data_IF_398071077126
#
_entry.id   IF_398071077126
#
_cell.length_a   1.000
_cell.length_b   1.000
_cell.length_c   1.000
_cell.angle_alpha   90.00
_cell.angle_beta   90.00
_cell.angle_gamma   90.00
#
_symmetry.space_group_name_H-M   'P 1'
#
loop_
_entity.id
_entity.type
_entity.pdbx_description
1 polymer ?
#
# COMPACT_ATOMS: atom_id res chain seq x y z
N UNK A 1 -19.79 -16.38 2.54
CA UNK A 1 -19.31 -14.77 3.24
C UNK A 1 -18.11 -14.33 1.95
N UNK A 2 -18.55 -12.81 1.59
CA UNK A 2 -17.07 -12.37 0.84
C UNK A 2 -16.41 -11.57 1.45
N UNK A 3 -15.12 -11.69 1.28
CA UNK A 3 -14.07 -10.69 2.06
C UNK A 3 -13.99 -9.44 1.51
N UNK A 4 -13.91 -8.23 2.19
CA UNK A 4 -14.12 -7.46 1.33
C UNK A 4 -13.47 -6.09 2.23
N UNK A 5 -12.25 -5.14 1.34
CA UNK A 5 -11.92 -4.22 1.85
C UNK A 5 -12.12 -3.18 1.08
N UNK A 6 -11.68 -2.03 2.17
CA UNK A 6 -12.02 -0.34 1.40
C UNK A 6 -11.20 0.13 1.33
N UNK A 7 -10.73 0.86 0.17
CA UNK A 7 -9.03 1.27 -0.15
C UNK A 7 -9.31 2.41 -0.63
N UNK A 8 -8.44 3.53 -0.25
CA UNK A 8 -8.69 5.04 -1.63
C UNK A 8 -7.82 4.83 -2.90
N UNK A 9 -8.02 5.47 -4.19
CA UNK A 9 -7.29 5.68 -4.94
C UNK A 9 -5.96 6.45 -5.02
N UNK A 10 -4.72 6.21 -5.11
CA UNK A 10 -3.60 7.12 -4.85
C UNK A 10 -2.82 7.07 -6.03
N UNK A 11 -2.69 8.46 -6.86
CA UNK A 11 -1.63 8.50 -7.94
C UNK A 11 -0.14 9.22 -7.29
N UNK A 12 0.80 8.76 -7.56
CA UNK A 12 1.88 9.33 -7.38
C UNK A 12 2.03 10.36 -8.28
N UNK A 13 2.29 11.82 -7.47
CA UNK A 13 2.84 12.95 -8.72
C UNK A 13 4.56 12.50 -9.61
N UNK A 14 4.39 12.99 -10.62
CA UNK A 14 5.78 12.25 -11.29
C UNK A 14 6.93 13.16 -10.67
N UNK A 15 7.24 14.30 -10.18
CA UNK A 15 8.06 14.51 -9.06
C UNK A 15 8.81 13.64 -8.03
N UNK A 16 8.24 13.15 -7.34
CA UNK A 16 8.76 12.04 -5.97
C UNK A 16 9.51 10.56 -7.53
N UNK A 17 8.47 10.53 -8.35
CA UNK A 17 8.93 9.17 -9.08
C UNK A 17 10.42 8.77 -9.03
N UNK A 18 11.02 9.85 -9.35
CA UNK A 18 13.01 9.56 -9.45
C UNK A 18 13.58 9.11 -8.36
N UNK A 19 13.20 9.95 -6.73
CA UNK A 19 13.79 9.24 -6.14
C UNK A 19 13.48 8.07 -5.64
N UNK A 20 11.67 7.60 -5.82
CA UNK A 20 11.51 6.59 -5.43
C UNK A 20 11.89 5.48 -6.34
N UNK A 21 12.16 5.81 -7.54
CA UNK A 21 12.56 4.90 -8.42
C UNK A 21 14.00 4.55 -8.09
N UNK A 22 14.93 5.63 -7.80
CA UNK A 22 16.39 5.12 -6.52
C UNK A 22 16.11 4.20 -6.16
N UNK A 23 15.51 4.58 -5.14
CA UNK A 23 15.30 3.37 -4.07
C UNK A 23 14.64 2.18 -4.06
N UNK A 24 13.50 1.87 -5.02
CA UNK A 24 13.63 0.78 -5.69
C UNK A 24 14.75 0.11 -6.19
N UNK A 25 15.65 0.27 -6.72
CA UNK A 25 16.42 -0.45 -7.36
C UNK A 25 17.73 -0.58 -6.31
N UNK A 26 17.52 0.14 -4.77
CA UNK A 26 18.16 -0.44 -3.89
C UNK A 26 17.57 -1.35 -3.08
N UNK A 27 16.43 -1.41 -3.18
CA UNK A 27 15.58 -2.88 -2.19
C UNK A 27 15.81 -3.84 -3.34
N UNK A 28 15.61 -3.68 -4.82
CA UNK A 28 15.82 -4.84 -5.52
C UNK A 28 17.00 -5.37 -5.91
N UNK A 29 18.16 -5.28 -5.34
CA UNK A 29 19.75 -5.57 -5.19
C UNK A 29 19.84 -6.26 -3.69
N UNK A 30 18.82 -5.77 -2.66
CA UNK A 30 19.12 -6.61 -1.34
C UNK A 30 18.07 -7.82 -1.13
N UNK A 31 16.90 -7.33 -1.75
CA UNK A 31 15.86 -7.87 -2.01
C UNK A 31 15.19 -8.51 -3.21
N UNK A 32 16.17 -9.82 -3.52
CA UNK A 32 15.73 -10.75 -4.50
C UNK A 32 14.06 -11.26 -4.48
N UNK A 33 13.65 -11.13 -6.04
CA UNK A 33 12.15 -11.90 -5.61
C UNK A 33 11.17 -10.47 -5.49
N UNK A 34 11.44 -9.51 -5.07
CA UNK A 34 10.07 -8.88 -5.18
C UNK A 34 9.50 -8.17 -6.72
N UNK A 35 8.09 -8.59 -6.55
CA UNK A 35 7.28 -8.30 -7.65
C UNK A 35 6.74 -6.73 -7.73
N UNK A 36 6.62 -6.51 -8.11
CA UNK A 36 5.42 -5.04 -8.13
C UNK A 36 3.80 -5.72 -7.99
N UNK A 37 3.15 -5.16 -7.59
CA UNK A 37 1.96 -5.55 -6.62
C UNK A 37 0.83 -5.24 -8.45
N UNK A 38 -0.11 -5.72 -8.08
CA UNK A 38 -1.07 -6.41 -9.35
C UNK A 38 -0.47 -6.77 -10.62
N UNK A 39 0.62 -6.55 -11.08
CA UNK A 39 0.65 -6.95 -12.05
C UNK A 39 1.89 -7.61 -12.60
N UNK A 40 2.30 -8.18 -11.15
CA UNK A 40 3.37 -9.64 -11.36
C UNK A 40 4.52 -10.10 -11.92
N UNK A 41 5.28 -8.67 -11.90
CA UNK A 41 5.87 -8.34 -12.81
C UNK A 41 7.61 -8.23 -11.45
N UNK A 42 8.81 -8.95 -11.91
CA UNK A 42 9.49 -9.10 -10.80
C UNK A 42 10.50 -7.52 -11.01
N UNK A 43 10.77 -7.15 -10.07
CA UNK A 43 11.20 -5.64 -9.69
C UNK A 43 13.11 -5.49 -10.43
N UNK A 44 13.64 -6.52 -10.21
CA UNK A 44 14.83 -6.57 -10.63
C UNK A 44 14.55 -6.65 -12.62
N UNK A 45 13.83 -6.72 -12.88
CA UNK A 45 12.90 -7.02 -14.58
C UNK A 45 13.31 -5.10 -15.32
N UNK A 46 12.19 -4.69 -13.71
CA UNK A 46 11.85 -3.32 -14.27
C UNK A 46 13.25 -2.52 -13.94
N UNK A 47 14.21 -2.59 -12.80
CA UNK A 47 15.18 -1.57 -12.60
C UNK A 47 16.31 -1.68 -13.86
N UNK A 48 16.10 -2.37 -15.18
CA UNK A 48 16.95 -2.58 -15.96
C UNK A 48 16.76 -1.37 -16.99
N UNK A 49 15.29 -1.22 -16.91
CA UNK A 49 14.89 0.53 -17.84
C UNK A 49 14.12 1.69 -16.76
N UNK A 50 14.86 2.36 -16.89
CA UNK A 50 14.43 3.66 -15.74
C UNK A 50 12.79 4.20 -16.45
N UNK A 51 12.44 4.09 -17.53
CA UNK A 51 11.36 4.42 -18.09
C UNK A 51 10.66 3.50 -17.88
N UNK A 52 10.39 2.55 -17.71
CA UNK A 52 10.20 0.94 -17.69
C UNK A 52 9.62 0.50 -16.25
N UNK A 53 10.32 1.37 -15.38
CA UNK A 53 10.25 1.49 -14.05
C UNK A 53 9.22 2.50 -13.32
N UNK A 54 9.48 3.64 -13.99
CA UNK A 54 8.70 4.41 -13.58
C UNK A 54 7.51 4.58 -14.40
N UNK A 55 6.90 4.15 -15.51
CA UNK A 55 5.27 3.94 -16.00
C UNK A 55 4.74 3.11 -15.18
N UNK A 56 5.70 1.41 -15.23
CA UNK A 56 5.05 0.29 -14.78
C UNK A 56 4.47 0.52 -13.82
N UNK A 57 6.06 0.42 -12.37
CA UNK A 57 5.77 0.39 -10.86
C UNK A 57 5.27 1.66 -10.11
N UNK A 58 5.74 2.71 -10.84
CA UNK A 58 5.16 4.04 -10.32
C UNK A 58 4.06 5.02 -10.75
N UNK A 59 3.97 4.75 -12.35
CA UNK A 59 2.72 5.61 -13.01
C UNK A 59 1.47 4.77 -13.30
N UNK A 60 1.33 4.28 -12.32
CA UNK A 60 -0.04 3.82 -11.96
C UNK A 60 -1.09 4.06 -10.82
N UNK A 61 -2.28 3.60 -10.66
CA UNK A 61 -3.22 3.85 -9.56
C UNK A 61 -2.52 2.98 -8.58
N UNK A 62 -2.18 3.60 -7.31
CA UNK A 62 -2.35 2.91 -5.73
C UNK A 62 -3.56 2.41 -5.16
N UNK A 63 -3.51 1.60 -4.03
CA UNK A 63 -4.45 1.23 -3.17
C UNK A 63 -3.84 2.11 -1.95
N UNK A 64 -4.64 2.75 -1.17
CA UNK A 64 -4.32 2.57 0.58
C UNK A 64 -5.50 1.87 0.83
N UNK A 65 -4.92 0.24 1.22
CA UNK A 65 -5.88 -0.23 2.50
C UNK A 65 -6.24 0.67 3.85
N UNK A 66 -7.32 0.83 4.20
CA UNK A 66 -7.88 1.21 5.25
C UNK A 66 -8.24 0.78 6.24
N UNK A 67 -8.44 -0.46 6.04
CA UNK A 67 -8.21 -1.03 7.38
C UNK A 67 -8.15 -3.14 7.07
N UNK A 68 -8.27 -3.90 7.73
CA UNK A 68 -8.27 -5.22 7.66
C UNK A 68 -9.58 -5.88 6.47
N UNK A 69 -9.41 -6.48 5.89
CA UNK A 69 -10.80 -7.59 4.92
C UNK A 69 -11.70 -7.81 6.28
N UNK A 70 -12.87 -7.21 6.19
CA UNK A 70 -13.99 -7.33 7.36
C UNK A 70 -15.05 -8.58 6.28
N UNK A 71 -15.55 -9.56 6.94
CA UNK A 71 -16.42 -10.42 5.89
C UNK A 71 -17.92 -9.65 6.10
N UNK A 72 -18.28 -9.20 4.96
CA UNK A 72 -19.82 -9.13 4.82
C UNK A 72 -20.60 -10.12 3.94
N UNK A 73 -21.74 -9.79 4.66
CA UNK A 73 -22.88 -10.92 4.30
C UNK A 73 -23.34 -10.11 2.58
N UNK A 74 -24.11 -10.78 1.79
CA UNK A 74 -23.77 -10.06 0.31
C UNK A 74 -24.91 -9.42 0.07
N UNK A 75 -26.76 -9.44 1.19
CA UNK A 75 -28.08 -9.13 1.65
C UNK A 75 -26.91 -7.24 1.80
N UNK A 76 -26.02 -7.29 2.54
CA UNK A 76 -25.60 -6.02 2.91
C UNK A 76 -24.53 -5.29 2.37
N UNK A 77 -24.41 -5.77 1.19
CA UNK A 77 -23.36 -5.23 0.57
C UNK A 77 -24.10 -4.08 -0.12
N UNK A 78 -24.49 -3.94 -0.61
CA UNK A 78 -25.54 -2.78 -1.35
C UNK A 78 -25.76 -1.69 -0.23
N UNK A 79 -25.80 -2.04 1.12
CA UNK A 79 -26.40 -0.99 2.32
C UNK A 79 -25.03 -0.29 2.77
N UNK A 80 -24.46 -1.24 2.70
CA UNK A 80 -23.04 -0.65 2.82
C UNK A 80 -22.32 0.29 2.40
N UNK A 81 -22.28 -0.07 0.64
CA UNK A 81 -22.17 0.77 -0.11
C UNK A 81 -22.72 2.07 -0.10
N UNK A 82 -23.99 2.12 0.00
CA UNK A 82 -24.83 3.26 -0.21
C UNK A 82 -24.73 4.46 0.87
N UNK A 83 -24.46 3.57 2.14
CA UNK A 83 -23.81 4.54 3.36
C UNK A 83 -22.45 4.89 3.38
N UNK A 84 -21.24 4.16 2.84
CA UNK A 84 -20.50 4.60 2.13
C UNK A 84 -20.49 6.18 1.02
N UNK A 85 -21.04 5.57 0.01
CA UNK A 85 -21.08 6.74 -0.52
C UNK A 85 -21.95 7.86 -0.50
N UNK A 86 -22.86 7.80 0.71
CA UNK A 86 -23.32 8.68 1.07
C UNK A 86 -22.75 9.99 2.57
N UNK A 87 -21.62 9.13 2.48
CA UNK A 87 -20.74 9.54 3.84
C UNK A 87 -19.38 10.44 3.06
N UNK A 88 -19.27 9.78 1.72
CA UNK A 88 -18.29 10.39 0.87
C UNK A 88 -18.47 11.60 -0.31
N UNK A 89 -19.59 11.86 0.11
CA UNK A 89 -20.15 12.29 -1.47
C UNK A 89 -19.87 14.13 -1.17
N UNK A 90 -19.37 14.52 -0.01
CA UNK A 90 -18.93 15.66 0.25
C UNK A 90 -17.55 16.06 0.25
N UNK A 91 -16.20 14.60 -0.20
CA UNK A 91 -15.22 14.21 0.00
C UNK A 91 -14.28 15.28 -1.21
N UNK A 92 -13.52 16.34 -0.48
CA UNK A 92 -12.74 16.80 -1.73
C UNK A 92 -11.05 16.16 -1.92
N UNK A 93 -10.31 16.57 -3.01
CA UNK A 93 -9.19 15.47 -2.97
C UNK A 93 -8.02 16.44 -2.32
N UNK A 94 -7.55 15.57 -1.34
CA UNK A 94 -6.19 16.27 -0.60
C UNK A 94 -4.98 15.11 -0.72
N UNK A 95 -4.11 15.65 -0.14
CA UNK A 95 -2.64 15.27 -0.31
C UNK A 95 -2.24 14.35 0.92
N UNK A 96 -1.45 13.14 0.72
CA UNK A 96 -1.01 12.29 1.79
C UNK A 96 0.38 12.62 1.93
N UNK A 97 0.64 12.36 2.68
CA UNK A 97 2.32 12.28 3.27
C UNK A 97 2.52 10.65 3.26
N UNK A 98 3.34 10.04 2.97
CA UNK A 98 3.96 9.30 2.99
C UNK A 98 5.44 9.21 3.46
N UNK A 99 5.95 8.97 4.83
CA UNK A 99 7.14 8.85 5.05
C UNK A 99 7.76 7.83 5.58
N UNK A 100 7.64 6.39 6.08
CA UNK A 100 7.80 5.53 6.84
C UNK A 100 8.12 4.45 5.72
N UNK A 101 8.60 3.47 5.29
CA UNK A 101 8.34 2.17 5.00
C UNK A 101 8.22 1.41 5.96
N UNK A 102 7.19 0.41 5.58
CA UNK A 102 6.95 -0.70 6.31
C UNK A 102 6.58 -1.92 5.57
N UNK A 103 7.17 -3.22 6.30
CA UNK A 103 6.77 -4.40 5.92
C UNK A 103 5.99 -5.47 6.44
N UNK A 104 4.56 -5.60 5.63
CA UNK A 104 4.16 -6.63 6.25
C UNK A 104 3.75 -7.98 6.01
N UNK A 105 3.50 -8.92 6.67
CA UNK A 105 2.61 -10.31 5.59
C UNK A 105 1.04 -10.32 6.26
N UNK A 106 0.36 -10.55 4.64
CA UNK A 106 -0.95 -10.83 4.48
C UNK A 106 -1.19 -12.27 6.10
N UNK A 107 -2.58 -11.61 6.27
CA UNK A 107 -3.24 -12.75 6.94
C UNK A 107 -3.27 -14.00 6.57
N UNK A 108 -2.89 -14.26 5.30
CA UNK A 108 -2.83 -15.76 4.93
C UNK A 108 -1.32 -16.45 4.92
N UNK A 109 -0.38 -15.53 5.27
CA UNK A 109 1.34 -15.54 5.03
C UNK A 109 1.62 -16.34 4.40
N UNK A 110 1.35 -15.85 3.40
CA UNK A 110 1.72 -16.50 1.75
C UNK A 110 2.58 -15.27 1.32
N UNK A 111 2.56 -13.76 1.65
CA UNK A 111 3.28 -12.97 0.43
C UNK A 111 3.70 -11.51 1.57
N UNK A 112 4.56 -11.15 1.50
CA UNK A 112 5.34 -9.81 2.18
C UNK A 112 5.31 -9.09 1.70
N UNK A 113 4.63 -7.71 1.80
CA UNK A 113 4.61 -6.62 1.47
C UNK A 113 5.43 -5.66 1.62
N UNK A 114 6.20 -4.53 1.03
CA UNK A 114 6.82 -3.71 0.88
C UNK A 114 5.93 -2.38 1.02
N UNK A 115 5.92 -1.72 1.58
CA UNK A 115 4.90 -0.53 2.28
C UNK A 115 5.12 0.59 2.62
N UNK A 116 4.38 2.08 2.29
CA UNK A 116 4.50 2.93 2.45
C UNK A 116 3.70 3.51 3.52
N UNK A 117 3.79 3.80 5.34
CA UNK A 117 2.66 4.10 6.22
C UNK A 117 2.64 5.81 6.04
N UNK A 118 1.03 5.79 5.95
CA UNK A 118 0.44 7.72 6.05
C UNK A 118 0.95 7.89 6.98
N UNK A 119 2.07 8.72 7.43
CA UNK A 119 2.62 9.13 8.71
C UNK A 119 1.73 11.28 9.42
N UNK A 120 1.34 11.84 8.08
CA UNK A 120 1.13 13.47 8.64
C UNK A 120 -0.06 13.77 8.15
N UNK A 121 -0.05 14.05 6.52
CA UNK A 121 -0.98 14.77 5.66
C UNK A 121 -1.77 13.69 5.63
N UNK A 122 -2.90 13.44 5.37
CA UNK A 122 -4.14 12.44 4.88
C UNK A 122 -4.85 12.20 5.68
N UNK A 123 -3.78 11.77 6.96
CA UNK A 123 -4.25 10.94 8.38
C UNK A 123 -5.33 10.88 8.87
N UNK A 124 -5.89 12.37 9.49
CA UNK A 124 -6.59 13.28 9.68
C UNK A 124 -8.26 12.94 8.73
N UNK A 125 -8.33 13.39 7.37
CA UNK A 125 -8.81 13.19 6.54
C UNK A 125 -9.53 11.63 6.20
N UNK A 126 -8.73 10.93 5.90
CA UNK A 126 -8.94 9.18 6.52
C UNK A 126 -9.77 9.05 7.86
N UNK A 127 -9.31 9.71 8.64
CA UNK A 127 -9.77 9.14 10.07
C UNK A 127 -11.22 9.52 10.40
N UNK A 128 -11.26 10.76 10.13
CA UNK A 128 -13.03 11.68 10.03
C UNK A 128 -13.51 10.97 9.11
N UNK A 129 -13.51 10.86 7.34
CA UNK A 129 -13.95 9.89 6.55
C UNK A 129 -14.80 8.68 6.95
N UNK A 130 -13.44 7.69 7.26
CA UNK A 130 -14.11 6.35 7.26
C UNK A 130 -14.08 5.61 9.32
N UNK A 131 -13.49 6.46 10.02
CA UNK A 131 -13.46 6.09 11.33
C UNK A 131 -14.66 7.13 11.96
N UNK A 132 -14.69 8.16 11.88
CA UNK A 132 -15.63 9.40 12.53
C UNK A 132 -14.15 9.55 13.98
N UNK A 133 -15.08 10.34 14.40
CA UNK A 133 -14.70 10.76 15.63
C UNK A 133 -14.02 9.40 17.12
N UNK A 134 -14.16 8.41 16.37
CA UNK A 134 -13.76 7.24 17.43
C UNK A 134 -12.27 6.79 17.36
N UNK A 135 -12.15 7.21 18.49
CA UNK A 135 -10.43 7.74 18.70
C UNK A 135 -10.18 6.19 19.10
N UNK A 136 -10.50 5.33 18.36
CA UNK A 136 -10.21 3.59 18.96
C UNK A 136 -9.64 2.61 18.02
N UNK A 137 -9.75 3.02 16.62
CA UNK A 137 -9.32 2.55 15.45
C UNK A 137 -7.80 2.28 15.47
N UNK A 138 -6.81 1.78 16.19
CA UNK A 138 -5.55 1.19 15.69
C UNK A 138 -5.37 0.76 13.84
N UNK A 139 -5.81 1.06 13.20
CA UNK A 139 -6.39 0.84 11.42
C UNK A 139 -4.82 2.05 11.14
N UNK A 140 -3.92 1.45 10.68
CA UNK A 140 -2.75 2.16 9.87
C UNK A 140 -3.30 2.20 8.60
N UNK A 141 -3.47 3.47 7.99
CA UNK A 141 -3.62 3.11 6.15
C UNK A 141 -1.72 3.03 5.85
N UNK A 142 -1.82 2.37 4.82
CA UNK A 142 -0.94 1.93 4.24
C UNK A 142 -0.78 2.05 2.86
N UNK A 143 0.28 2.41 2.11
CA UNK A 143 0.13 2.33 0.35
C UNK A 143 0.49 0.60 0.40
N UNK A 144 0.34 0.28 -0.33
CA UNK A 144 1.14 -1.24 -0.48
C UNK A 144 1.39 -0.90 -2.44
N UNK A 145 2.98 -1.22 -1.98
CA UNK A 145 3.54 -0.68 -3.61
C UNK A 145 4.19 -1.95 -4.33
N UNK A 146 4.38 -3.31 -3.12
CA UNK A 146 5.33 -4.25 -4.31
C UNK A 146 4.83 -5.58 -3.07
N UNK A 147 5.36 -6.94 -3.65
CA UNK A 147 5.33 -7.61 -2.65
C UNK A 147 6.39 -8.85 -3.18
N UNK A 148 6.50 -9.38 -2.18
CA UNK A 148 7.61 -11.15 -2.16
C UNK A 148 6.60 -11.85 -2.01
N UNK A 149 6.77 -12.84 -2.51
CA UNK A 149 6.20 -14.72 -1.98
C UNK A 149 7.54 -15.02 -1.26
N UNK A 150 7.03 -14.75 -0.11
CA UNK A 150 7.77 -15.43 1.00
C UNK A 150 7.50 -16.87 1.79
N UNK A 151 8.49 -17.82 1.27
CA UNK A 151 8.11 -19.26 1.73
C UNK A 151 8.31 -19.47 3.27
N UNK A 152 8.78 -18.56 4.04
CA UNK A 152 9.37 -18.47 5.53
C UNK A 152 9.87 -17.28 6.52
N UNK A 153 9.33 -17.34 7.49
CA UNK A 153 9.45 -16.45 8.71
C UNK A 153 10.53 -15.34 8.61
N UNK A 154 11.99 -16.95 8.10
CA UNK A 154 13.14 -16.07 8.03
C UNK A 154 13.30 -15.38 6.94
N UNK A 155 12.83 -15.43 5.90
CA UNK A 155 12.87 -14.31 4.50
C UNK A 155 12.46 -13.35 5.35
N UNK A 156 11.57 -13.39 5.48
CA UNK A 156 10.60 -12.15 6.25
C UNK A 156 11.49 -10.87 7.09
N UNK A 157 11.86 -11.50 8.21
CA UNK A 157 13.01 -11.33 9.14
C UNK A 157 14.37 -10.37 8.87
N UNK A 158 14.76 -11.32 7.09
CA UNK A 158 15.85 -10.52 6.61
C UNK A 158 15.24 -9.46 5.52
N UNK A 159 14.04 -10.12 5.33
CA UNK A 159 13.51 -8.03 4.11
C UNK A 159 13.39 -7.38 5.29
N UNK A 160 13.03 -7.38 6.50
CA UNK A 160 12.71 -6.12 7.41
C UNK A 160 14.02 -5.45 7.66
N UNK A 161 15.03 -6.26 7.87
CA UNK A 161 16.32 -5.88 8.71
C UNK A 161 17.29 -4.83 6.93
N UNK A 162 17.13 -5.89 6.07
CA UNK A 162 17.45 -4.67 4.70
C UNK A 162 16.72 -3.60 4.66
N UNK A 163 15.33 -3.77 4.72
CA UNK A 163 14.68 -2.40 4.32
C UNK A 163 14.82 -1.62 5.11
N UNK A 164 15.50 -1.52 6.54
CA UNK A 164 15.42 -0.85 7.46
C UNK A 164 16.32 0.08 7.30
N UNK A 165 17.41 -0.65 6.73
CA UNK A 165 18.97 -0.21 6.44
C UNK A 165 19.43 0.51 5.32
N UNK A 166 17.88 0.79 4.50
CA UNK A 166 17.97 1.37 2.78
C UNK A 166 17.48 2.66 3.19
N UNK A 167 16.34 2.62 4.53
CA UNK A 167 15.63 4.37 4.26
C UNK A 167 16.62 5.61 4.73
N UNK A 168 16.54 6.73 3.83
CA UNK A 168 17.68 7.65 4.11
C UNK A 168 17.36 8.69 5.96
#
# INVERSE_FOLDING_TARGET
>A
MRSSSISDKVYIPSTPRKDLALFLKRVANVVPGLHVADVDIPLNVLCKDDQKLEQVALGREFHISLGRTVPIRVHQIDSVLAMLRQKLQSQKRYWIDFSKWEVFVNDEQTRTFLSMEVTTGGLVEIHEEYFGKLKSSNARPMLEMMWAVVDNLIRYGFVVQNVKHLQP
#
